data_IF_535981404630
#
_entry.id   IF_535981404630
#
_cell.length_a   1.000
_cell.length_b   1.000
_cell.length_c   1.000
_cell.angle_alpha   90.00
_cell.angle_beta   90.00
_cell.angle_gamma   90.00
#
_symmetry.space_group_name_H-M   'P 1'
#
loop_
_entity.id
_entity.type
_entity.pdbx_description
1 polymer ?
#
# COMPACT_ATOMS: atom_id res chain seq x y z
N UNK A 1 -1.19 8.89 21.80
CA UNK A 1 -1.93 9.28 22.70
C UNK A 1 -3.51 8.72 22.33
N UNK A 2 -3.70 8.99 21.14
CA UNK A 2 -5.04 8.12 20.57
C UNK A 2 -5.64 6.71 21.03
N UNK A 3 -4.80 5.68 20.86
CA UNK A 3 -4.62 4.45 21.19
C UNK A 3 -4.80 4.08 22.38
N UNK A 4 -3.99 4.69 22.84
CA UNK A 4 -4.19 4.58 24.47
C UNK A 4 -5.58 4.94 25.14
N UNK A 5 -6.50 6.16 24.78
CA UNK A 5 -7.22 6.32 24.61
C UNK A 5 -8.96 5.23 24.46
N UNK A 6 -8.00 4.62 23.47
CA UNK A 6 -9.16 3.43 23.13
C UNK A 6 -8.76 2.31 23.86
N UNK A 7 -7.78 2.00 24.60
CA UNK A 7 -7.80 0.67 25.33
C UNK A 7 -6.37 0.17 25.15
N UNK A 8 -5.70 0.72 24.16
CA UNK A 8 -4.49 -0.09 23.62
C UNK A 8 -3.27 0.56 24.81
N UNK A 9 -2.78 0.09 25.58
CA UNK A 9 -1.73 -0.01 26.99
C UNK A 9 -0.41 0.49 25.94
N UNK A 10 0.26 -0.49 24.92
CA UNK A 10 1.65 -0.34 24.51
C UNK A 10 1.72 -0.11 23.15
N UNK A 11 0.84 0.59 22.13
CA UNK A 11 0.56 0.68 21.09
C UNK A 11 1.98 0.96 20.32
N UNK A 12 2.39 0.44 19.19
CA UNK A 12 3.55 -0.24 18.11
C UNK A 12 3.44 1.20 17.17
N UNK A 13 3.71 2.44 17.88
CA UNK A 13 3.98 3.63 16.55
C UNK A 13 5.07 3.88 16.02
N UNK A 14 5.72 4.24 14.95
CA UNK A 14 6.66 3.96 14.33
C UNK A 14 6.82 5.64 13.71
N UNK A 15 7.30 6.93 14.34
CA UNK A 15 7.56 8.06 13.33
C UNK A 15 8.27 7.99 12.53
N UNK A 16 8.09 7.64 11.27
CA UNK A 16 9.03 7.88 10.12
C UNK A 16 8.32 7.96 9.11
N UNK A 17 9.00 8.50 7.61
CA UNK A 17 8.51 8.33 6.03
C UNK A 17 8.65 7.36 6.16
N UNK A 18 7.30 6.79 5.97
CA UNK A 18 7.06 5.50 5.45
C UNK A 18 7.87 4.63 3.87
N UNK A 19 7.64 5.51 3.15
CA UNK A 19 8.33 5.42 1.50
C UNK A 19 9.84 5.70 1.47
N UNK A 20 10.63 6.25 2.77
CA UNK A 20 12.04 6.04 2.60
C UNK A 20 12.47 4.65 2.94
N UNK A 21 11.73 3.84 2.98
CA UNK A 21 12.71 2.13 3.51
C UNK A 21 12.67 2.06 2.18
N UNK A 22 13.69 1.01 1.93
CA UNK A 22 14.25 0.14 0.76
C UNK A 22 13.65 -1.04 0.60
N UNK A 23 12.35 -1.75 0.11
CA UNK A 23 11.33 -2.79 -0.27
C UNK A 23 12.24 -4.35 -0.27
N UNK A 24 13.46 -3.76 -0.25
CA UNK A 24 14.39 -4.97 -0.83
C UNK A 24 15.05 -5.06 0.79
N UNK A 25 14.87 -4.31 1.64
CA UNK A 25 15.14 -4.63 3.55
C UNK A 25 13.99 -5.37 3.88
N UNK A 26 12.86 -5.01 3.88
CA UNK A 26 11.78 -5.34 4.70
C UNK A 26 12.01 -7.62 4.30
N UNK A 27 11.89 -7.83 5.66
CA UNK A 27 11.90 -8.98 5.78
C UNK A 27 10.29 -9.85 6.21
N UNK A 28 10.41 -10.94 6.03
CA UNK A 28 8.98 -11.77 6.66
C UNK A 28 8.41 -11.39 8.18
N UNK A 29 9.62 -11.15 8.88
CA UNK A 29 8.88 -11.16 10.24
C UNK A 29 8.51 -9.57 10.32
N UNK A 30 8.40 -8.48 9.44
CA UNK A 30 8.39 -6.66 9.64
C UNK A 30 7.02 -7.44 8.64
N UNK A 31 6.16 -7.92 7.79
CA UNK A 31 5.01 -7.84 7.63
C UNK A 31 4.14 -8.30 7.94
N UNK A 32 3.21 -7.57 8.01
CA UNK A 32 1.34 -7.72 8.62
C UNK A 32 0.42 -8.61 8.23
N UNK A 33 -0.42 -9.22 8.97
CA UNK A 33 -1.43 -10.02 8.59
C UNK A 33 -3.01 -9.24 7.88
N UNK A 34 -3.28 -7.87 8.10
CA UNK A 34 -3.91 -7.09 8.21
C UNK A 34 -3.02 -5.64 7.58
N UNK A 35 -4.06 -4.87 6.88
CA UNK A 35 -3.39 -3.46 6.24
C UNK A 35 -4.13 -2.73 5.84
N UNK A 36 -4.51 -1.95 6.60
CA UNK A 36 -6.00 -0.53 6.92
C UNK A 36 -5.46 0.32 6.35
N UNK A 37 -5.43 1.46 5.21
CA UNK A 37 -4.83 2.26 4.93
C UNK A 37 -5.51 3.46 4.30
N UNK A 38 -5.57 4.60 4.30
CA UNK A 38 -5.87 5.77 3.45
C UNK A 38 -4.50 6.84 3.04
N UNK A 39 -3.96 6.33 2.18
CA UNK A 39 -2.56 7.19 1.69
C UNK A 39 -3.15 8.38 1.29
N UNK A 40 -1.94 9.32 1.43
CA UNK A 40 -2.22 10.78 0.79
C UNK A 40 -2.41 10.92 -0.50
N UNK A 41 -3.52 11.73 -1.18
CA UNK A 41 -3.84 11.77 -2.59
C UNK A 41 -2.85 13.07 -2.92
N UNK A 42 -2.66 12.97 -4.50
CA UNK A 42 -2.57 14.12 -5.23
C UNK A 42 -0.95 14.71 -4.62
N UNK A 43 -0.14 13.74 -3.93
CA UNK A 43 1.12 14.12 -3.41
C UNK A 43 1.60 13.32 -4.84
N UNK A 44 3.51 14.13 -5.15
CA UNK A 44 4.81 13.95 -5.37
C UNK A 44 5.35 13.54 -4.76
N UNK A 45 6.53 12.74 -4.93
CA UNK A 45 7.42 12.18 -3.74
C UNK A 45 8.74 12.49 -4.96
N UNK A 46 9.41 12.56 -4.02
CA UNK A 46 11.05 12.88 -4.80
C UNK A 46 11.82 11.99 -5.47
N UNK A 47 12.58 11.85 -6.39
CA UNK A 47 13.01 10.82 -7.31
C UNK A 47 13.99 9.80 -6.44
N UNK A 48 14.43 10.17 -5.53
CA UNK A 48 15.43 9.57 -4.40
C UNK A 48 14.53 8.29 -3.56
N UNK A 49 12.88 8.54 -3.54
CA UNK A 49 12.39 7.60 -2.84
C UNK A 49 11.75 7.00 -4.10
N UNK A 50 11.65 7.20 -5.17
CA UNK A 50 10.79 6.74 -6.45
C UNK A 50 11.81 5.51 -6.64
N UNK A 51 13.38 5.40 -6.23
CA UNK A 51 14.20 4.27 -6.73
C UNK A 51 13.84 3.37 -5.61
N UNK A 52 13.13 3.15 -4.79
CA UNK A 52 13.15 2.33 -3.85
C UNK A 52 12.15 1.39 -4.34
N UNK A 53 11.42 1.85 -5.69
CA UNK A 53 10.37 0.86 -5.62
C UNK A 53 10.25 0.42 -7.02
N UNK A 54 9.69 -0.69 -7.51
CA UNK A 54 9.75 -1.66 -8.75
C UNK A 54 9.24 -0.45 -10.14
N UNK A 55 8.17 -0.45 -9.84
CA UNK A 55 7.79 1.23 -10.14
C UNK A 55 7.52 2.11 -9.83
N UNK A 56 8.08 2.77 -10.69
CA UNK A 56 8.80 4.04 -10.82
C UNK A 56 7.75 5.14 -10.99
N UNK A 57 7.01 6.11 -9.97
CA UNK A 57 6.36 7.01 -10.10
C UNK A 57 6.03 7.93 -9.55
N UNK A 58 5.93 9.32 -9.73
CA UNK A 58 5.97 10.40 -8.38
C UNK A 58 4.52 10.50 -7.68
N UNK A 59 3.99 9.74 -8.19
CA UNK A 59 2.19 9.80 -7.43
C UNK A 59 2.41 8.86 -6.28
N UNK A 60 2.15 9.45 -5.28
CA UNK A 60 2.75 8.95 -3.59
C UNK A 60 1.36 7.64 -3.27
N UNK A 61 0.14 8.18 -3.25
CA UNK A 61 -1.05 6.82 -3.53
C UNK A 61 -0.16 5.62 -3.82
N UNK A 62 0.37 5.39 -5.34
CA UNK A 62 1.12 4.21 -5.96
C UNK A 62 2.55 3.49 -5.20
N UNK A 63 2.80 4.56 -4.50
CA UNK A 63 4.11 4.09 -4.08
C UNK A 63 3.57 3.50 -2.72
N UNK A 64 2.96 3.95 -1.81
CA UNK A 64 1.72 3.46 -1.25
C UNK A 64 1.17 2.22 -1.56
N UNK A 65 1.36 2.18 -2.24
CA UNK A 65 0.13 0.82 -2.73
C UNK A 65 1.03 -0.56 -3.30
N UNK A 66 2.62 0.02 -3.26
CA UNK A 66 3.65 -1.00 -3.75
C UNK A 66 3.48 -1.33 -2.26
N UNK A 67 3.97 -0.20 -1.06
CA UNK A 67 4.79 -0.77 -0.12
C UNK A 67 3.74 -1.75 0.58
N UNK A 68 2.39 -1.41 0.75
CA UNK A 68 1.95 -2.43 1.33
C UNK A 68 1.40 -3.79 0.15
N UNK A 69 1.42 -3.98 -0.63
CA UNK A 69 1.79 -4.87 -1.09
C UNK A 69 3.00 -5.98 -0.62
N UNK A 70 4.27 -5.49 -0.66
CA UNK A 70 5.21 -5.70 0.07
C UNK A 70 5.30 -6.40 1.66
N UNK A 71 4.78 -5.24 2.02
CA UNK A 71 4.27 -5.50 3.58
C UNK A 71 2.73 -6.60 4.32
N UNK A 72 2.55 -6.89 3.41
CA UNK A 72 1.61 -8.06 3.39
C UNK A 72 2.19 -9.30 3.88
N UNK A 73 2.00 -10.04 4.30
CA UNK A 73 2.22 -11.47 5.19
C UNK A 73 1.52 -12.27 3.65
N UNK A 74 1.38 -13.67 3.49
CA UNK A 74 1.40 -14.17 3.04
C UNK A 74 0.05 -14.94 3.07
N UNK A 75 -1.36 -15.04 2.55
CA UNK A 75 -2.52 -14.91 3.07
C UNK A 75 -3.04 -13.97 4.04
N UNK A 76 -2.20 -12.45 4.24
CA UNK A 76 -3.28 -11.53 4.76
C UNK A 76 -3.70 -10.57 3.85
N UNK A 77 -4.47 -9.43 4.51
CA UNK A 77 -5.37 -8.97 3.87
C UNK A 77 -5.19 -7.40 4.15
N UNK A 78 -5.38 -6.65 2.79
CA UNK A 78 -5.47 -5.09 2.58
C UNK A 78 -6.79 -4.24 2.59
N UNK A 79 -7.10 -3.43 2.78
CA UNK A 79 -8.15 -2.25 2.27
C UNK A 79 -7.66 -1.25 2.51
N UNK A 80 -7.53 -0.49 1.33
CA UNK A 80 -6.87 0.76 1.01
C UNK A 80 -7.51 1.84 0.66
N UNK A 81 -8.17 2.97 0.74
CA UNK A 81 -8.66 3.84 -0.09
C UNK A 81 -7.79 4.79 -0.90
N UNK A 82 -8.68 3.96 -2.00
CA UNK A 82 -7.81 4.73 -3.83
C UNK A 82 -8.73 5.40 -4.40
N UNK A 83 -7.98 6.56 -5.56
CA UNK A 83 -8.85 6.89 -6.76
C UNK A 83 -9.69 6.27 -7.08
N UNK A 84 -11.08 6.39 -7.88
CA UNK A 84 -11.44 5.55 -8.77
C UNK A 84 -10.45 5.97 -10.10
N UNK A 85 -10.19 6.63 -10.30
CA UNK A 85 -9.37 6.92 -11.78
C UNK A 85 -8.15 6.02 -11.51
N UNK A 86 -7.39 5.56 -10.54
CA UNK A 86 -6.55 4.12 -10.30
C UNK A 86 -6.90 2.98 -11.52
N UNK A 87 -8.61 2.84 -11.51
CA UNK A 87 -8.97 1.73 -12.03
C UNK A 87 -8.99 2.25 -13.67
N UNK A 88 -9.16 3.07 -13.93
CA UNK A 88 -9.34 3.55 -15.50
C UNK A 88 -8.39 4.53 -16.29
N UNK A 89 -7.42 4.94 -15.42
CA UNK A 89 -6.10 4.74 -15.96
C UNK A 89 -5.44 4.64 -16.70
N UNK A 90 -4.61 4.83 -17.96
CA UNK A 90 -4.16 3.92 -19.17
C UNK A 90 -2.77 4.19 -18.96
N UNK A 91 -2.25 5.23 -18.42
CA UNK A 91 -0.70 5.38 -17.96
C UNK A 91 -0.05 4.31 -17.56
N UNK A 92 1.43 4.47 -18.09
CA UNK A 92 1.95 2.76 -17.86
C UNK A 92 2.08 2.79 -16.49
N UNK A 93 2.31 3.63 -15.22
CA UNK A 93 2.31 3.26 -14.14
C UNK A 93 1.16 3.02 -13.12
N UNK A 94 -0.22 3.69 -13.90
CA UNK A 94 -1.04 3.13 -13.63
C UNK A 94 -1.40 1.40 -14.12
N UNK A 95 -1.25 0.84 -15.43
CA UNK A 95 -1.48 -0.11 -15.93
C UNK A 95 -0.19 -1.13 -15.51
N UNK A 96 0.80 -0.79 -15.24
CA UNK A 96 2.30 -1.68 -14.09
C UNK A 96 1.54 -1.84 -13.10
N UNK A 97 0.72 -0.96 -12.29
CA UNK A 97 0.63 -1.23 -10.76
C UNK A 97 -0.74 -2.62 -10.54
N UNK A 98 -1.61 -1.95 -11.82
CA UNK A 98 -2.59 -3.06 -11.75
C UNK A 98 -2.46 -4.24 -11.74
N UNK A 99 -1.59 -4.46 -13.20
CA UNK A 99 -1.03 -5.90 -13.53
C UNK A 99 -0.24 -6.37 -12.18
N UNK A 100 0.94 -5.82 -11.21
CA UNK A 100 1.66 -6.04 -10.02
C UNK A 100 0.54 -6.58 -9.18
N UNK A 101 -0.90 -5.69 -8.95
CA UNK A 101 -1.91 -6.10 -7.83
C UNK A 101 -2.19 -7.13 -8.10
N UNK A 102 -2.25 -7.62 -9.48
CA UNK A 102 -3.27 -8.91 -9.77
C UNK A 102 -2.37 -10.44 -9.82
N UNK A 103 -1.16 -9.89 -9.78
CA UNK A 103 0.09 -10.71 -9.96
C UNK A 103 0.34 -11.57 -8.80
N UNK A 104 0.79 -10.23 -7.68
CA UNK A 104 0.52 -10.73 -6.60
C UNK A 104 -0.50 -10.92 -5.48
N UNK A 105 -1.87 -10.95 -6.02
CA UNK A 105 -2.74 -10.91 -5.14
C UNK A 105 -3.75 -11.95 -5.25
N UNK A 106 -4.78 -12.76 -5.20
CA UNK A 106 -5.50 -14.15 -5.30
C UNK A 106 -7.16 -13.40 -5.63
N UNK A 107 -7.00 -12.30 -5.00
CA UNK A 107 -8.36 -12.07 -5.19
C UNK A 107 -8.18 -10.38 -4.51
N UNK A 108 -8.59 -9.44 -5.88
CA UNK A 108 -8.80 -8.33 -5.97
C UNK A 108 -10.16 -7.92 -5.78
N UNK A 109 -10.90 -6.52 -5.11
CA UNK A 109 -12.71 -6.58 -4.79
C UNK A 109 -12.15 -4.93 -4.72
N UNK A 110 -12.76 -3.94 -5.86
CA UNK A 110 -13.17 -2.60 -5.72
C UNK A 110 -14.90 -2.46 -5.11
N UNK A 111 -14.07 -1.09 -4.23
CA UNK A 111 -15.54 -1.20 -3.69
C UNK A 111 -16.36 -0.29 -4.37
N UNK A 112 -17.91 -1.23 -4.84
CA UNK A 112 -19.19 -0.36 -5.13
C UNK A 112 -19.72 0.83 -4.56
N UNK A 113 -19.42 1.32 -3.65
CA UNK A 113 -19.98 2.78 -2.51
C UNK A 113 -18.96 3.51 -2.08
N UNK A 114 -17.75 3.35 -2.10
CA UNK A 114 -16.84 3.89 -2.03
C UNK A 114 -15.57 3.95 -2.24
N UNK A 115 -14.30 4.95 -2.80
CA UNK A 115 -13.23 4.62 -3.50
C UNK A 115 -12.13 3.96 -2.98
N UNK A 116 -12.44 2.96 -2.55
CA UNK A 116 -11.58 1.44 -2.04
C UNK A 116 -11.58 0.46 -2.67
N UNK A 117 -10.41 -0.19 -2.76
CA UNK A 117 -9.76 -1.91 -3.02
C UNK A 117 -9.52 -2.61 -1.90
N UNK A 118 -9.75 -4.12 -1.99
CA UNK A 118 -9.70 -4.98 -0.99
C UNK A 118 -8.90 -5.92 -1.43
N UNK A 119 -8.25 -6.46 -1.09
CA UNK A 119 -6.94 -7.31 -1.93
C UNK A 119 -6.28 -8.33 -0.88
N UNK A 120 -6.16 -9.87 -1.04
CA UNK A 120 -5.22 -10.55 -0.50
C UNK A 120 -4.21 -11.44 -1.00
N UNK A 121 -3.56 -11.23 0.03
CA UNK A 121 -1.83 -11.90 -0.45
C UNK A 121 -1.84 -13.84 -0.76
N UNK A 122 -1.92 -14.51 -1.19
CA UNK A 122 -1.46 -15.46 -2.14
C UNK A 122 -1.25 -16.70 -0.46
N UNK A 123 -1.91 -17.48 -0.18
CA UNK A 123 -1.10 -18.13 1.11
C UNK A 123 0.34 -18.66 0.93
#
# INVERSE_FOLDING_TARGET
>A
MNMILHGIEAPNILHTNTLTENLADIQEKDRYDVILANPPFGGKERKEVQQNFPIRTSETAFLFLQHFIKMLRAGGRAGIVIKNTFLSNTDNASTSLRKLLLESCTTCTPSSTAPAAFFRAPA
#
